data_IF_154628198569
#
_entry.id   IF_154628198569
#
_cell.length_a   1.000
_cell.length_b   1.000
_cell.length_c   1.000
_cell.angle_alpha   90.00
_cell.angle_beta   90.00
_cell.angle_gamma   90.00
#
_symmetry.space_group_name_H-M   'P 1'
#
loop_
_entity.id
_entity.type
_entity.pdbx_description
1 polymer ?
#
# COMPACT_ATOMS: atom_id res chain seq x y z
N UNK A 1 2.98 -20.47 -56.04
CA UNK A 1 2.40 -19.74 -55.57
C UNK A 1 1.56 -19.54 -54.82
N UNK A 2 1.67 -20.31 -53.44
CA UNK A 2 1.07 -20.62 -52.08
C UNK A 2 1.44 -20.27 -50.67
N UNK A 3 2.43 -19.71 -50.65
CA UNK A 3 3.76 -19.32 -49.30
C UNK A 3 3.64 -17.78 -48.65
N UNK A 4 2.02 -16.73 -48.87
CA UNK A 4 2.25 -15.59 -48.50
C UNK A 4 1.16 -15.47 -47.64
N UNK A 5 0.44 -15.89 -46.71
CA UNK A 5 -0.64 -15.40 -45.97
C UNK A 5 -0.69 -15.94 -44.56
N UNK A 6 0.45 -15.95 -44.02
CA UNK A 6 0.80 -16.73 -42.55
C UNK A 6 2.04 -15.21 -42.11
N UNK A 7 1.50 -13.78 -41.62
CA UNK A 7 2.10 -13.24 -40.99
C UNK A 7 2.17 -13.66 -39.72
N UNK A 8 3.45 -14.52 -39.71
CA UNK A 8 4.21 -15.09 -38.50
C UNK A 8 4.49 -13.70 -37.76
N UNK A 9 4.12 -13.85 -36.45
CA UNK A 9 4.44 -13.05 -35.28
C UNK A 9 4.72 -11.68 -35.72
N UNK A 10 3.35 -10.70 -36.31
CA UNK A 10 3.98 -9.81 -35.67
C UNK A 10 4.41 -9.46 -34.45
N UNK A 11 5.56 -8.69 -34.50
CA UNK A 11 6.43 -8.24 -33.03
C UNK A 11 5.29 -8.31 -32.26
N UNK A 12 5.56 -8.82 -30.78
CA UNK A 12 4.83 -8.25 -29.75
C UNK A 12 5.75 -7.11 -29.38
N UNK A 13 5.20 -5.80 -30.26
CA UNK A 13 5.25 -4.44 -30.05
C UNK A 13 5.35 -3.72 -28.52
N UNK A 14 6.68 -4.33 -27.75
CA UNK A 14 6.44 -3.30 -26.38
C UNK A 14 6.11 -2.44 -26.10
N UNK A 15 5.91 -1.71 -27.32
CA UNK A 15 5.43 -0.05 -27.49
C UNK A 15 4.08 0.45 -27.99
N UNK A 16 2.99 -0.30 -27.49
CA UNK A 16 1.98 0.20 -27.69
C UNK A 16 1.85 0.60 -26.03
N UNK A 17 1.20 1.96 -26.80
CA UNK A 17 0.64 3.07 -26.02
C UNK A 17 -0.51 1.96 -24.80
N UNK A 18 -0.63 1.81 -23.77
CA UNK A 18 -1.68 0.68 -23.04
C UNK A 18 -3.07 1.35 -23.30
N UNK A 19 -3.65 0.35 -24.23
CA UNK A 19 -4.93 0.81 -25.05
C UNK A 19 -5.95 0.65 -23.82
N UNK A 20 -6.83 2.04 -24.28
CA UNK A 20 -8.07 1.76 -23.34
C UNK A 20 -8.61 0.56 -22.95
N UNK A 21 -8.66 -0.71 -23.38
CA UNK A 21 -8.98 -1.43 -22.94
C UNK A 21 -8.11 -2.43 -21.94
N UNK A 22 -6.61 -2.18 -21.85
CA UNK A 22 -5.88 -3.03 -20.96
C UNK A 22 -5.78 -2.40 -19.75
N UNK A 23 -6.35 -0.49 -19.92
CA UNK A 23 -6.52 0.27 -18.60
C UNK A 23 -7.81 -0.24 -17.93
N UNK A 24 -8.87 -0.77 -18.40
CA UNK A 24 -10.57 -1.13 -18.20
C UNK A 24 -9.72 -2.30 -17.36
N UNK A 25 -9.46 -3.22 -18.20
CA UNK A 25 -8.97 -4.56 -17.35
C UNK A 25 -8.27 -3.84 -16.08
N UNK A 26 -7.01 -2.98 -15.98
CA UNK A 26 -6.35 -2.71 -14.58
C UNK A 26 -7.44 -2.54 -13.58
N UNK A 27 -8.34 -1.31 -14.41
CA UNK A 27 -9.26 -0.98 -13.65
C UNK A 27 -10.16 -1.73 -12.62
N UNK A 28 -10.18 -2.87 -13.13
CA UNK A 28 -11.30 -4.35 -12.55
C UNK A 28 -10.54 -4.73 -11.98
N UNK A 29 -8.88 -5.25 -12.09
CA UNK A 29 -8.53 -5.54 -11.10
C UNK A 29 -7.87 -4.74 -9.79
N UNK A 30 -7.89 -3.35 -9.79
CA UNK A 30 -7.35 -2.46 -8.81
C UNK A 30 -8.64 -1.99 -8.01
N UNK A 31 -9.46 -2.01 -8.47
CA UNK A 31 -10.95 -1.67 -8.15
C UNK A 31 -11.29 -2.33 -6.54
N UNK A 32 -11.14 -3.73 -6.76
CA UNK A 32 -11.43 -4.32 -5.41
C UNK A 32 -10.28 -4.16 -4.16
N UNK A 33 -9.35 -4.59 -4.77
CA UNK A 33 -7.77 -3.93 -3.84
C UNK A 33 -7.88 -2.76 -3.35
N UNK A 34 -8.38 -1.47 -3.99
CA UNK A 34 -8.40 -0.26 -3.50
C UNK A 34 -9.62 0.04 -2.31
N UNK A 35 -10.52 -0.69 -2.68
CA UNK A 35 -11.68 -0.92 -1.71
C UNK A 35 -11.06 -1.36 -0.16
N UNK A 36 -10.65 -2.80 -0.56
CA UNK A 36 -9.90 -3.57 0.74
C UNK A 36 -8.98 -2.61 1.12
N UNK A 37 -7.90 -1.91 0.52
CA UNK A 37 -6.96 -0.94 1.19
C UNK A 37 -7.32 -0.12 2.00
N UNK A 38 -8.91 0.62 1.32
CA UNK A 38 -9.10 1.83 1.91
C UNK A 38 -9.96 1.19 3.24
N UNK A 39 -10.51 0.58 3.08
CA UNK A 39 -11.16 -0.62 4.36
C UNK A 39 -9.78 -0.60 5.70
N UNK A 40 -9.48 -1.40 5.45
CA UNK A 40 -8.09 -1.59 5.93
C UNK A 40 -7.24 -0.36 6.75
N UNK A 41 -6.92 0.56 5.61
CA UNK A 41 -6.61 1.69 6.33
C UNK A 41 -7.05 2.83 7.06
N UNK A 42 -8.47 2.49 7.26
CA UNK A 42 -9.65 3.63 8.04
C UNK A 42 -9.48 2.77 9.11
N UNK A 43 -9.54 1.17 8.89
CA UNK A 43 -9.31 0.41 10.34
C UNK A 43 -8.07 0.48 11.14
N UNK A 44 -7.27 0.55 10.27
CA UNK A 44 -5.92 0.75 11.10
C UNK A 44 -6.01 2.20 11.80
N UNK A 45 -5.83 3.25 11.15
CA UNK A 45 -5.90 4.53 11.70
C UNK A 45 -6.53 4.80 12.90
N UNK A 46 -7.77 3.73 13.25
CA UNK A 46 -8.39 4.23 14.62
C UNK A 46 -7.56 3.40 15.51
N UNK A 47 -7.08 1.90 14.90
CA UNK A 47 -6.49 1.08 15.82
C UNK A 47 -5.43 1.79 15.85
N UNK A 48 -4.07 2.58 15.36
CA UNK A 48 -3.32 3.26 15.73
C UNK A 48 -3.32 4.55 17.02
N UNK A 49 -4.54 4.84 16.82
CA UNK A 49 -5.23 6.07 17.83
C UNK A 49 -5.35 5.38 18.81
N UNK A 50 -5.65 4.05 19.24
CA UNK A 50 -5.86 3.51 20.16
C UNK A 50 -4.71 2.98 21.17
N UNK A 51 -3.91 2.44 20.09
CA UNK A 51 -2.15 1.87 20.63
C UNK A 51 -1.30 3.10 21.13
N UNK A 52 -1.56 4.06 20.16
CA UNK A 52 -0.87 5.84 20.63
C UNK A 52 -1.62 6.24 22.02
N UNK A 53 -2.61 6.41 22.52
CA UNK A 53 -3.42 6.52 23.66
C UNK A 53 -2.80 5.16 24.53
N UNK A 54 -2.24 4.25 24.74
CA UNK A 54 -1.96 3.23 25.30
C UNK A 54 -0.58 3.47 25.92
N UNK A 55 0.04 3.93 24.44
CA UNK A 55 1.48 4.15 24.91
C UNK A 55 1.88 5.32 25.04
N UNK A 56 0.99 6.15 25.27
CA UNK A 56 1.37 7.76 25.88
C UNK A 56 0.83 7.79 27.55
N UNK A 57 -0.12 7.06 27.65
CA UNK A 57 -0.24 6.59 29.46
C UNK A 57 0.45 5.44 29.69
N UNK A 58 1.11 4.92 29.26
CA UNK A 58 2.40 4.04 29.96
C UNK A 58 3.58 4.58 29.72
N UNK A 59 3.96 5.51 29.70
CA UNK A 59 4.55 6.31 28.77
C UNK A 59 5.08 7.31 29.98
N UNK A 60 3.62 8.20 30.87
CA UNK A 60 3.64 9.14 31.65
C UNK A 60 3.78 8.23 33.07
N UNK A 61 3.22 6.76 32.93
CA UNK A 61 3.36 6.21 34.32
C UNK A 61 4.59 5.26 34.41
N UNK A 62 5.30 5.45 33.58
CA UNK A 62 6.39 4.51 33.76
C UNK A 62 7.68 5.28 35.21
N UNK A 63 7.68 6.23 35.28
CA UNK A 63 7.93 7.00 36.68
C UNK A 63 9.76 6.73 35.95
N UNK A 64 10.48 6.07 37.03
CA UNK A 64 11.83 6.06 36.84
C UNK A 64 12.34 4.62 36.31
N UNK A 65 11.42 3.98 35.72
CA UNK A 65 11.68 2.58 35.22
C UNK A 65 11.86 2.57 33.94
N UNK A 66 13.85 2.74 33.27
CA UNK A 66 13.89 3.22 32.11
C UNK A 66 13.49 2.35 31.27
N UNK A 67 13.17 0.67 31.50
CA UNK A 67 12.82 -0.40 30.19
C UNK A 67 11.33 0.08 30.08
N UNK A 68 10.26 0.20 31.02
CA UNK A 68 8.68 0.79 30.37
C UNK A 68 8.67 2.06 29.40
N UNK A 69 9.72 2.93 29.61
CA UNK A 69 10.14 4.24 29.00
C UNK A 69 10.46 3.90 27.88
N UNK A 70 11.11 3.40 27.74
CA UNK A 70 12.07 2.84 25.92
C UNK A 70 10.65 1.82 25.25
N UNK A 71 10.08 0.78 26.34
CA UNK A 71 8.96 -0.17 25.31
C UNK A 71 8.36 0.93 24.56
N UNK A 72 7.10 2.00 25.78
CA UNK A 72 6.89 2.76 24.85
C UNK A 72 6.70 3.79 23.63
N UNK A 73 8.10 4.37 23.69
CA UNK A 73 8.68 4.96 22.52
C UNK A 73 8.81 3.85 21.56
N UNK A 74 9.30 2.61 21.42
CA UNK A 74 9.35 1.72 20.43
C UNK A 74 8.05 1.21 19.96
N UNK A 75 6.79 1.25 20.64
CA UNK A 75 5.25 1.42 20.73
C UNK A 75 4.94 2.64 19.22
N UNK A 76 5.09 3.80 20.09
CA UNK A 76 5.19 4.38 19.11
C UNK A 76 5.65 4.35 17.64
N UNK A 77 7.05 4.14 17.77
CA UNK A 77 7.72 4.20 16.84
C UNK A 77 6.80 3.23 15.65
N UNK A 78 6.64 2.11 16.15
CA UNK A 78 5.72 1.22 15.57
C UNK A 78 4.62 1.53 14.84
N UNK A 79 3.92 2.38 15.87
CA UNK A 79 2.70 2.44 15.24
C UNK A 79 3.36 4.09 14.16
N UNK A 80 3.62 4.63 14.06
CA UNK A 80 4.63 5.71 12.93
C UNK A 80 4.93 5.03 11.89
N UNK A 81 5.25 4.07 11.88
CA UNK A 81 6.36 3.54 10.65
C UNK A 81 4.83 3.03 9.96
N UNK A 82 4.32 2.01 10.76
CA UNK A 82 2.74 1.22 10.00
C UNK A 82 1.76 2.31 9.13
N UNK A 83 1.56 3.51 9.91
CA UNK A 83 1.05 4.72 9.42
C UNK A 83 1.81 4.65 8.24
N UNK A 84 3.41 5.38 7.73
CA UNK A 84 3.97 5.79 7.02
C UNK A 84 3.73 4.73 5.63
N UNK A 85 3.59 3.84 6.27
CA UNK A 85 3.91 2.42 4.93
C UNK A 85 2.17 2.23 4.02
N UNK A 86 1.37 2.64 4.92
CA UNK A 86 -0.08 2.50 4.38
C UNK A 86 -0.26 4.18 3.95
N UNK A 87 0.14 5.17 4.50
CA UNK A 87 -0.12 6.29 3.50
C UNK A 87 0.84 6.33 1.85
N UNK A 88 1.61 5.44 1.94
CA UNK A 88 2.86 5.21 1.18
C UNK A 88 1.96 4.48 -0.06
N UNK A 89 1.37 3.72 0.34
CA UNK A 89 1.07 2.42 -0.54
C UNK A 89 0.15 3.04 -1.99
N UNK A 90 -0.61 3.95 -1.83
CA UNK A 90 -1.19 4.86 -3.26
C UNK A 90 0.02 5.62 -4.21
N UNK A 91 1.19 6.31 -3.53
CA UNK A 91 1.65 6.50 -4.63
C UNK A 91 2.87 5.45 -4.94
N UNK A 92 3.41 4.47 -4.47
CA UNK A 92 3.78 2.94 -5.45
C UNK A 92 2.81 2.42 -6.16
N UNK A 93 1.61 2.17 -5.70
CA UNK A 93 0.77 1.53 -6.86
C UNK A 93 0.44 3.06 -8.43
N UNK A 94 0.82 3.89 -7.77
CA UNK A 94 0.51 5.18 -9.09
C UNK A 94 1.72 4.86 -9.79
N UNK A 95 2.84 4.73 -9.25
CA UNK A 95 4.01 4.61 -9.80
C UNK A 95 4.58 3.37 -10.64
N UNK A 96 3.30 2.09 -10.32
CA UNK A 96 3.46 1.05 -11.18
C UNK A 96 2.44 1.07 -12.45
N UNK A 97 1.60 1.93 -12.40
CA UNK A 97 0.79 2.27 -13.27
C UNK A 97 0.76 3.19 -14.17
N UNK A 98 1.35 4.11 -13.92
CA UNK A 98 1.55 5.30 -14.11
C UNK A 98 2.75 5.39 -15.37
#
# INVERSE_FOLDING_TARGET
MLLASMPLVSAVEFNQSISDQDKATFDQILSPVMKIYNLVKYAATVVAVIILLFAGVNYMTSGDDPKKREQSKSMVMYVVIGLIVIWAAPLVVNFIVG
#
